data_IF_696846442935
#
_entry.id   IF_696846442935
#
_cell.length_a   1.000
_cell.length_b   1.000
_cell.length_c   1.000
_cell.angle_alpha   90.00
_cell.angle_beta   90.00
_cell.angle_gamma   90.00
#
_symmetry.space_group_name_H-M   'P 1'
#
loop_
_entity.id
_entity.type
_entity.pdbx_description
1 polymer ?
#
# COMPACT_ATOMS: atom_id res chain seq x y z
N UNK A 1 -3.15 19.69 13.51
CA UNK A 1 -2.79 18.73 12.99
C UNK A 1 -4.14 18.05 12.29
N UNK A 2 -3.69 17.37 10.94
CA UNK A 2 -5.38 17.52 10.16
C UNK A 2 -4.77 16.84 9.25
N UNK A 3 -3.28 16.13 9.03
CA UNK A 3 -2.85 15.04 7.72
C UNK A 3 -3.14 13.71 7.90
N UNK A 4 -3.71 13.41 8.97
CA UNK A 4 -4.28 12.13 9.41
C UNK A 4 -5.34 11.78 8.37
N UNK A 5 -6.31 12.87 8.36
CA UNK A 5 -7.80 12.86 7.04
C UNK A 5 -6.95 12.80 5.72
N UNK A 6 -5.58 12.83 5.61
CA UNK A 6 -5.70 13.26 3.71
C UNK A 6 -4.91 11.87 3.53
N UNK A 7 -5.18 11.18 2.44
CA UNK A 7 -4.50 9.61 2.20
C UNK A 7 -2.75 10.52 1.59
N UNK A 8 -2.14 9.93 2.18
CA UNK A 8 -0.73 10.35 1.47
C UNK A 8 0.30 9.53 0.18
N UNK A 9 -1.46 10.20 -0.68
CA UNK A 9 -1.12 9.89 -2.34
C UNK A 9 -0.05 10.30 -2.50
N UNK A 10 0.24 11.27 -2.81
CA UNK A 10 1.61 12.16 -3.54
C UNK A 10 3.23 11.22 -2.77
N UNK A 11 3.33 11.27 -1.77
CA UNK A 11 4.19 10.45 -1.16
C UNK A 11 4.39 9.09 -1.06
N UNK A 12 3.06 8.46 -1.32
CA UNK A 12 3.44 6.95 -1.91
C UNK A 12 3.96 7.20 -3.28
N UNK A 13 3.80 7.98 -4.08
CA UNK A 13 4.27 8.32 -5.75
C UNK A 13 6.00 8.55 -5.72
N UNK A 14 5.61 9.45 -4.55
CA UNK A 14 7.71 10.05 -4.58
C UNK A 14 8.60 9.09 -4.12
N UNK A 15 7.83 8.07 -3.00
CA UNK A 15 8.75 6.84 -2.90
C UNK A 15 9.00 5.50 -4.03
N UNK A 16 7.21 5.32 -4.45
CA UNK A 16 7.64 3.96 -5.82
C UNK A 16 8.71 4.99 -6.90
N UNK A 17 8.65 6.19 -6.91
CA UNK A 17 9.34 6.96 -8.01
C UNK A 17 10.87 6.96 -7.92
N UNK A 18 11.85 6.74 -6.44
CA UNK A 18 12.64 7.19 -5.79
C UNK A 18 13.34 5.51 -5.86
N UNK A 19 12.15 4.51 -5.66
CA UNK A 19 12.56 2.81 -5.74
C UNK A 19 12.72 2.63 -7.47
N UNK A 20 12.46 3.64 -8.50
CA UNK A 20 12.88 3.71 -9.77
C UNK A 20 11.53 2.67 -10.24
N UNK A 21 10.22 2.93 -9.88
CA UNK A 21 9.12 2.57 -10.49
C UNK A 21 8.28 3.93 -11.26
N UNK A 22 7.93 2.72 -12.44
CA UNK A 22 6.95 3.69 -13.14
C UNK A 22 5.44 3.86 -13.03
N UNK A 23 5.53 5.15 -12.11
CA UNK A 23 3.95 5.33 -11.47
C UNK A 23 2.86 5.79 -12.88
N UNK A 24 1.97 4.59 -12.95
CA UNK A 24 0.54 5.63 -13.73
C UNK A 24 0.26 6.91 -12.30
N UNK A 25 -0.70 8.00 -13.15
CA UNK A 25 -1.33 8.85 -13.05
C UNK A 25 -2.51 8.28 -12.21
N UNK A 26 -3.02 8.51 -11.20
CA UNK A 26 -4.57 8.04 -11.04
C UNK A 26 -4.90 8.41 -9.65
N UNK A 27 -5.88 7.87 -8.89
CA UNK A 27 -5.94 8.55 -7.36
C UNK A 27 -5.49 8.24 -6.43
N UNK A 28 -6.42 7.42 -5.50
CA UNK A 28 -5.84 6.80 -4.70
C UNK A 28 -5.56 5.31 -4.79
N UNK A 29 -5.78 4.99 -6.01
CA UNK A 29 -5.36 3.50 -6.35
C UNK A 29 -4.65 3.41 -7.67
N UNK A 30 -3.52 3.24 -7.96
CA UNK A 30 -2.32 3.34 -9.18
C UNK A 30 -1.28 2.04 -9.24
N UNK A 31 -1.07 1.72 -10.62
CA UNK A 31 -0.17 0.55 -10.53
C UNK A 31 1.33 1.54 -10.84
N UNK A 32 2.52 0.82 -10.09
CA UNK A 32 3.54 0.88 -10.15
C UNK A 32 4.18 -0.03 -10.84
N UNK A 33 4.84 -0.02 -12.04
CA UNK A 33 5.52 -0.69 -13.04
C UNK A 33 7.12 -0.47 -12.79
N UNK A 34 7.89 -1.76 -13.01
CA UNK A 34 9.27 -1.78 -12.87
C UNK A 34 9.45 -3.32 -13.57
N UNK A 35 10.65 -3.22 -14.79
CA UNK A 35 10.79 -3.88 -15.75
C UNK A 35 11.02 -5.49 -15.36
N UNK A 36 10.97 -6.05 -14.10
CA UNK A 36 10.64 -7.26 -13.78
C UNK A 36 9.69 -7.44 -13.04
N UNK A 37 8.53 -5.99 -12.19
CA UNK A 37 7.43 -6.38 -11.50
C UNK A 37 6.95 -5.38 -11.84
N UNK A 38 5.13 -5.75 -11.47
CA UNK A 38 4.20 -5.10 -11.17
C UNK A 38 3.26 -5.00 -10.18
N UNK A 39 3.04 -3.77 -9.51
CA UNK A 39 2.51 -3.40 -7.69
C UNK A 39 0.79 -2.36 -8.31
N UNK A 40 0.44 -3.14 -7.79
CA UNK A 40 -1.10 -2.47 -7.71
C UNK A 40 -0.74 -1.75 -6.45
N UNK A 41 -1.02 -0.50 -5.96
CA UNK A 41 -0.62 0.28 -4.98
C UNK A 41 -1.87 0.97 -4.43
N UNK A 42 -2.69 0.97 -3.39
CA UNK A 42 -3.55 1.40 -2.68
C UNK A 42 -3.34 2.16 -1.76
N UNK A 43 -3.63 3.44 -1.36
CA UNK A 43 -3.51 4.79 -0.48
C UNK A 43 -4.59 4.37 0.16
N UNK A 44 -4.99 4.45 1.31
CA UNK A 44 -5.84 4.29 2.36
C UNK A 44 -5.50 5.01 3.41
N UNK A 45 -7.10 5.96 3.59
CA UNK A 45 -7.21 7.04 4.84
C UNK A 45 -7.32 6.43 5.83
N UNK A 46 -7.39 6.80 7.01
CA UNK A 46 -8.22 6.10 8.29
C UNK A 46 -9.18 6.69 8.76
N UNK A 47 -10.02 7.14 7.88
CA UNK A 47 -11.75 7.11 8.31
C UNK A 47 -12.68 6.13 8.19
N UNK A 48 -12.43 6.13 6.81
CA UNK A 48 -13.58 5.11 6.21
C UNK A 48 -12.72 3.78 5.21
N UNK A 49 -11.35 3.20 4.76
CA UNK A 49 -10.81 2.25 4.23
C UNK A 49 -11.63 1.21 4.29
N UNK A 50 -12.54 0.22 3.68
CA UNK A 50 -12.79 -0.46 3.76
C UNK A 50 -11.90 -1.68 3.15
N UNK A 51 -11.39 -2.57 3.77
CA UNK A 51 -10.12 -3.15 3.01
C UNK A 51 -10.95 -4.67 2.67
N UNK A 52 -12.11 -4.77 2.62
CA UNK A 52 -12.71 -5.87 2.08
C UNK A 52 -12.90 -6.08 0.67
N UNK A 53 -13.29 -5.10 0.14
CA UNK A 53 -12.96 -5.01 -1.20
C UNK A 53 -11.61 -5.19 -2.01
N UNK A 54 -10.65 -4.76 -1.50
CA UNK A 54 -9.00 -5.10 -2.01
C UNK A 54 -9.00 -6.50 -1.42
N UNK A 55 -9.47 -7.24 -0.51
CA UNK A 55 -9.02 -8.56 -0.05
C UNK A 55 -9.80 -9.28 -0.93
N UNK A 56 -10.67 -8.81 -1.50
CA UNK A 56 -12.00 -9.99 -2.18
C UNK A 56 -10.77 -10.19 -3.90
N UNK A 57 -10.88 -11.49 -4.87
CA UNK A 57 -10.34 -12.17 -5.05
C UNK A 57 -9.34 -12.07 -6.04
N UNK A 58 -7.90 -12.29 -6.55
CA UNK A 58 -6.90 -11.75 -7.45
C UNK A 58 -7.33 -12.67 -8.82
N UNK A 59 -8.38 -11.76 -9.75
CA UNK A 59 -8.32 -11.89 -10.62
C UNK A 59 -7.03 -11.48 -11.45
N UNK A 60 -7.29 -10.92 -12.90
CA UNK A 60 -6.00 -10.50 -13.54
C UNK A 60 -5.64 -9.40 -12.92
N UNK A 61 -5.29 -9.12 -11.70
CA UNK A 61 -4.57 -8.47 -11.05
C UNK A 61 -3.31 -8.20 -10.87
N UNK A 62 -2.47 -7.81 -10.66
CA UNK A 62 -0.89 -7.53 -10.14
C UNK A 62 -0.73 -9.03 -8.77
N UNK A 63 -0.01 -9.71 -9.09
CA UNK A 63 0.48 -10.68 -8.14
C UNK A 63 0.79 -10.20 -6.63
N UNK A 64 1.17 -8.83 -6.66
CA UNK A 64 2.05 -8.15 -5.38
C UNK A 64 1.09 -6.84 -5.50
N UNK A 65 0.53 -6.69 -4.33
CA UNK A 65 -0.64 -5.78 -3.65
C UNK A 65 0.23 -4.60 -2.65
N UNK A 66 0.29 -3.86 -2.98
CA UNK A 66 0.69 -2.33 -1.94
C UNK A 66 0.41 -1.65 -1.39
N UNK A 67 0.02 -1.94 0.35
CA UNK A 67 -0.82 -0.87 0.69
C UNK A 67 -0.04 0.59 1.12
N UNK A 68 -0.82 1.29 1.20
CA UNK A 68 0.26 2.87 1.36
C UNK A 68 -0.49 3.30 2.37
N UNK A 69 0.07 3.98 3.89
CA UNK A 69 -1.01 4.69 4.58
C UNK A 69 0.22 5.55 5.57
N UNK A 70 -0.09 6.35 6.67
CA UNK A 70 0.50 6.85 7.68
C UNK A 70 1.42 5.05 8.15
N UNK A 71 2.93 5.79 8.97
CA UNK A 71 3.33 5.28 9.66
C UNK A 71 2.71 4.55 11.35
N UNK A 72 1.93 5.57 11.39
CA UNK A 72 1.14 5.28 12.80
C UNK A 72 -0.11 3.84 12.60
N UNK A 73 -0.12 3.84 11.44
CA UNK A 73 -1.67 2.74 11.30
C UNK A 73 -0.88 1.80 10.50
N UNK A 74 0.37 1.35 9.25
CA UNK A 74 1.22 1.02 9.40
C UNK A 74 1.20 -0.59 10.10
N UNK A 75 1.28 -0.32 10.97
CA UNK A 75 1.19 -1.80 11.58
C UNK A 75 -0.12 -2.37 12.05
N UNK A 76 -1.32 -1.66 12.60
CA UNK A 76 -2.42 -2.04 12.55
C UNK A 76 -3.18 -2.71 11.00
N UNK A 77 -2.86 -2.25 9.93
CA UNK A 77 -2.65 -2.77 8.64
C UNK A 77 -2.14 -3.68 8.40
N UNK A 78 -1.05 -3.86 8.28
CA UNK A 78 -0.08 -5.42 8.63
C UNK A 78 -0.58 -6.28 9.70
N UNK A 79 -1.16 -6.48 10.66
CA UNK A 79 -1.84 -7.59 11.41
C UNK A 79 -2.67 -7.73 10.67
N UNK A 80 -4.08 -7.02 10.41
CA UNK A 80 -4.84 -7.40 9.60
C UNK A 80 -4.77 -7.93 8.27
N UNK A 81 -3.90 -7.63 7.85
CA UNK A 81 -3.23 -8.39 6.32
C UNK A 81 -2.84 -9.79 6.62
N UNK A 82 -2.06 -9.77 7.80
CA UNK A 82 -1.96 -11.24 8.69
C UNK A 82 -2.44 -12.33 8.94
N UNK A 83 -3.96 -11.40 9.71
CA UNK A 83 -4.90 -11.59 10.26
C UNK A 83 -5.93 -12.47 8.70
N UNK A 84 -5.72 -11.87 7.67
CA UNK A 84 -6.92 -12.30 7.01
C UNK A 84 -6.02 -13.22 5.81
N UNK A 85 -5.12 -13.41 5.42
CA UNK A 85 -4.16 -14.16 4.97
C UNK A 85 -4.57 -13.90 3.47
N UNK A 86 -4.56 -13.09 2.28
CA UNK A 86 -4.87 -12.52 1.49
C UNK A 86 -4.12 -13.73 0.60
N UNK A 87 -4.38 -13.91 -0.64
CA UNK A 87 -3.95 -14.76 -1.52
C UNK A 87 -2.93 -15.01 -2.64
N UNK A 88 -2.55 -13.37 -1.94
CA UNK A 88 -1.46 -12.61 -3.07
C UNK A 88 -0.35 -12.12 -2.08
N UNK A 89 1.01 -12.04 -2.93
CA UNK A 89 1.98 -11.45 -2.41
C UNK A 89 1.45 -9.47 -1.67
N UNK A 90 1.61 -9.51 -0.37
CA UNK A 90 1.30 -7.53 -0.25
C UNK A 90 2.69 -6.86 0.79
N UNK A 91 2.49 -5.82 0.87
CA UNK A 91 3.47 -4.99 0.93
C UNK A 91 2.25 -3.87 2.08
N UNK A 92 2.88 -3.12 3.07
CA UNK A 92 2.46 -1.91 3.59
C UNK A 92 3.85 -1.02 3.66
N UNK A 93 3.43 0.28 3.09
CA UNK A 93 4.22 1.22 3.12
C UNK A 93 3.54 2.11 4.60
N UNK A 94 4.37 2.37 5.30
CA UNK A 94 3.93 3.27 6.52
C UNK A 94 4.91 4.64 6.31
N UNK A 95 4.05 5.94 5.96
CA UNK A 95 5.08 7.18 5.70
C UNK A 95 5.02 7.85 6.58
N UNK A 96 5.90 8.29 7.33
CA UNK A 96 5.70 9.54 8.74
C UNK A 96 4.46 11.02 8.48
N UNK A 97 4.31 11.49 9.05
CA UNK A 97 3.36 12.60 9.39
C UNK A 97 4.38 13.86 8.07
N UNK A 98 5.56 14.06 8.38
CA UNK A 98 6.10 14.52 7.59
C UNK A 98 6.79 14.64 6.06
N UNK A 99 6.47 12.76 5.41
CA UNK A 99 6.57 12.49 4.49
C UNK A 99 8.04 12.34 4.63
N UNK A 100 9.08 12.37 4.96
CA UNK A 100 10.84 12.17 5.24
C UNK A 100 11.50 11.15 4.94
N UNK A 101 10.18 10.13 6.03
CA UNK A 101 10.60 8.79 6.00
C UNK A 101 9.40 7.99 6.07
N UNK A 102 9.76 6.29 5.25
CA UNK A 102 9.03 5.52 5.47
C UNK A 102 9.44 4.14 6.35
N UNK A 103 8.40 3.46 6.42
CA UNK A 103 8.82 1.90 6.91
C UNK A 103 8.11 0.83 6.08
N UNK A 104 8.77 -0.05 5.40
CA UNK A 104 7.87 -1.22 4.88
C UNK A 104 8.08 -2.52 5.51
N UNK A 105 6.40 -3.19 5.23
CA UNK A 105 6.34 -4.31 6.34
C UNK A 105 5.82 -5.57 4.69
N UNK A 106 6.03 -7.04 4.56
CA UNK A 106 5.68 -7.35 3.66
C UNK A 106 5.50 -8.53 3.91
N UNK A 107 4.74 -8.97 3.51
CA UNK A 107 4.29 -11.03 3.29
C UNK A 107 3.91 -11.41 2.65
N UNK A 108 3.94 -12.49 2.20
CA UNK A 108 3.81 -13.64 0.87
C UNK A 108 2.53 -14.24 1.54
N UNK A 109 1.68 -14.74 0.42
CA UNK A 109 0.99 -15.35 0.85
C UNK A 109 0.65 -16.63 1.63
N UNK A 110 -0.36 -16.63 2.41
CA UNK A 110 -0.39 -17.73 3.33
C UNK A 110 0.88 -17.18 5.09
N UNK A 111 1.79 -16.06 4.61
CA UNK A 111 2.63 -16.03 5.82
C UNK A 111 1.94 -15.96 7.44
N UNK A 112 2.30 -16.66 8.33
CA UNK A 112 1.58 -16.70 9.58
C UNK A 112 2.16 -15.20 10.01
#
# INVERSE_FOLDING_TARGET
>A
MATASIPPTTEARDVFRELGYTVSEGGQEFVAERKWRRVLVTVLCMEDDDLEPYLADGGDTPRLRCFVTWRNRAGDLRDRLVSTKPPYDWAVIGIDADGEDFAVMEGAPGSP
#
